data_IF_888714210467
#
_entry.id   IF_888714210467
#
_cell.length_a   1.000
_cell.length_b   1.000
_cell.length_c   1.000
_cell.angle_alpha   90.00
_cell.angle_beta   90.00
_cell.angle_gamma   90.00
#
_symmetry.space_group_name_H-M   'P 1'
#
loop_
_entity.id
_entity.type
_entity.pdbx_description
1 polymer ?
#
# COMPACT_ATOMS: atom_id res chain seq x y z
N UNK A 1 -3.65 20.80 6.12
CA UNK A 1 -3.64 19.21 5.67
C UNK A 1 -4.77 19.07 4.79
N UNK A 2 -4.53 18.57 3.46
CA UNK A 2 -5.55 18.09 2.38
C UNK A 2 -6.50 17.30 3.37
N UNK A 3 -8.13 17.49 3.23
CA UNK A 3 -8.71 16.53 3.25
C UNK A 3 -8.98 15.02 2.95
N UNK A 4 -9.17 14.11 3.41
CA UNK A 4 -9.51 12.95 3.77
C UNK A 4 -11.01 12.51 2.25
N UNK A 5 -10.89 12.61 0.85
CA UNK A 5 -11.00 12.17 0.18
C UNK A 5 -11.53 10.51 -0.58
N UNK A 6 -12.59 10.11 -0.43
CA UNK A 6 -12.75 8.58 -1.14
C UNK A 6 -13.49 9.15 -2.86
N UNK A 7 -12.83 8.29 -3.35
CA UNK A 7 -13.45 8.06 -4.74
C UNK A 7 -14.13 6.34 -5.70
N UNK A 8 -14.80 6.51 -6.30
CA UNK A 8 -15.38 5.64 -6.40
C UNK A 8 -14.02 4.62 -6.97
N UNK A 9 -13.89 3.64 -7.54
CA UNK A 9 -12.98 2.46 -7.71
C UNK A 9 -12.34 3.20 -9.25
N UNK A 10 -11.30 3.13 -9.51
CA UNK A 10 -10.62 3.75 -11.00
C UNK A 10 -9.99 2.43 -11.66
N UNK A 11 -10.19 2.31 -12.47
CA UNK A 11 -10.06 0.36 -13.15
C UNK A 11 -8.92 1.24 -13.73
N UNK A 12 -8.44 2.56 -13.91
CA UNK A 12 -7.02 2.76 -14.62
C UNK A 12 -5.63 2.50 -13.41
N UNK A 13 -6.06 2.01 -11.78
CA UNK A 13 -5.13 1.95 -11.02
C UNK A 13 -4.56 0.75 -11.21
N UNK A 14 -4.71 -0.43 -11.45
CA UNK A 14 -4.47 -1.62 -12.20
C UNK A 14 -3.48 -1.24 -12.89
N UNK A 15 -3.01 -0.45 -14.23
CA UNK A 15 -2.32 0.21 -15.22
C UNK A 15 -1.12 0.91 -14.38
N UNK A 16 -1.48 1.85 -13.90
CA UNK A 16 -1.00 2.94 -13.06
C UNK A 16 0.31 2.18 -12.08
N UNK A 17 -0.38 0.98 -11.33
CA UNK A 17 0.56 0.35 -10.30
C UNK A 17 1.50 -0.48 -11.78
N UNK A 18 1.10 -1.24 -12.33
CA UNK A 18 1.98 -1.64 -13.47
C UNK A 18 3.04 -0.94 -13.92
N UNK A 19 2.59 0.20 -14.08
CA UNK A 19 3.66 1.29 -15.23
C UNK A 19 4.78 1.48 -13.84
N UNK A 20 4.38 1.36 -12.60
CA UNK A 20 5.44 2.12 -11.85
C UNK A 20 6.12 0.91 -11.23
N UNK A 21 5.49 -0.25 -11.35
CA UNK A 21 6.30 -1.61 -10.76
C UNK A 21 7.38 -1.86 -11.75
N UNK A 22 6.80 -1.36 -13.50
CA UNK A 22 7.77 -1.98 -14.46
C UNK A 22 9.12 -0.96 -14.07
N UNK A 23 8.79 0.69 -13.61
CA UNK A 23 10.00 1.38 -13.67
C UNK A 23 11.05 0.92 -12.74
N UNK A 24 10.29 0.71 -11.50
CA UNK A 24 11.27 0.07 -10.36
C UNK A 24 12.06 -1.09 -10.62
N UNK A 25 11.54 -1.92 -11.54
CA UNK A 25 12.35 -3.63 -11.67
C UNK A 25 13.17 -2.88 -12.71
N UNK A 26 13.34 -2.11 -13.15
CA UNK A 26 14.42 -1.31 -14.69
C UNK A 26 15.55 -0.42 -13.89
N UNK A 27 15.16 -0.19 -13.08
CA UNK A 27 16.00 0.24 -11.79
C UNK A 27 17.25 0.14 -10.19
N UNK A 28 16.09 -1.09 -10.01
CA UNK A 28 16.68 -1.51 -8.99
C UNK A 28 16.98 -3.13 -9.33
N UNK A 29 18.13 -3.37 -9.08
CA UNK A 29 18.74 -4.23 -9.10
C UNK A 29 18.07 -5.74 -8.83
N UNK A 30 17.86 -6.30 -9.88
CA UNK A 30 16.91 -7.58 -9.63
C UNK A 30 16.99 -8.33 -7.95
N UNK A 31 18.46 -8.62 -8.16
CA UNK A 31 18.56 -9.30 -6.67
C UNK A 31 18.09 -8.86 -5.13
N UNK A 32 18.30 -7.63 -4.88
CA UNK A 32 17.23 -6.93 -4.19
C UNK A 32 15.95 -6.95 -4.37
N UNK A 33 14.90 -7.08 -5.17
CA UNK A 33 13.67 -7.28 -4.91
C UNK A 33 13.23 -8.68 -4.93
N UNK A 34 12.47 -8.85 -3.89
CA UNK A 34 11.69 -10.58 -3.85
C UNK A 34 10.46 -10.30 -4.00
N UNK A 35 9.81 -8.59 -3.89
CA UNK A 35 8.38 -8.49 -4.63
C UNK A 35 7.95 -7.49 -4.35
N UNK A 36 7.14 -7.23 -5.48
CA UNK A 36 6.40 -6.06 -5.90
C UNK A 36 4.83 -6.24 -6.09
N UNK A 37 4.08 -5.58 -5.09
CA UNK A 37 2.72 -5.68 -5.08
C UNK A 37 1.89 -4.26 -4.88
N UNK A 38 0.44 -4.29 -5.88
CA UNK A 38 -0.39 -3.81 -5.63
C UNK A 38 -0.87 -4.14 -4.17
N UNK A 39 -1.36 -3.11 -2.93
CA UNK A 39 -1.74 -3.51 -2.26
C UNK A 39 -3.20 -1.93 -2.03
N UNK A 40 -3.20 -2.33 -0.78
CA UNK A 40 -4.01 -1.33 -0.17
C UNK A 40 -5.33 -1.00 -0.98
N UNK A 41 -6.89 -0.21 -0.81
CA UNK A 41 -7.95 -0.11 -1.35
C UNK A 41 -7.93 -0.24 -3.13
N UNK A 42 -6.88 0.58 -3.86
CA UNK A 42 -7.03 0.94 -4.93
C UNK A 42 -6.53 -0.46 -5.94
N UNK A 43 -5.84 -1.68 -5.16
CA UNK A 43 -5.80 -3.11 -5.46
C UNK A 43 -7.19 -3.76 -5.43
N UNK A 44 -7.92 -3.58 -4.99
CA UNK A 44 -9.62 -3.98 -4.62
C UNK A 44 -10.58 -3.86 -5.87
N UNK A 45 -11.10 -4.56 -7.33
CA UNK A 45 -11.72 -3.91 -7.87
C UNK A 45 -13.13 -3.33 -7.36
N UNK A 46 -13.86 -2.31 -7.60
CA UNK A 46 -14.99 -1.85 -7.14
C UNK A 46 -15.25 -0.93 -5.50
N UNK A 47 -13.66 -1.07 -5.02
CA UNK A 47 -13.74 -0.68 -3.38
C UNK A 47 -13.65 0.84 -3.68
N UNK A 48 -13.94 1.47 -2.82
CA UNK A 48 -14.20 3.23 -2.83
C UNK A 48 -12.76 3.06 -2.16
N UNK A 49 -12.08 4.07 -2.07
CA UNK A 49 -10.58 4.61 -1.97
C UNK A 49 -10.49 5.96 -1.91
N UNK A 50 -9.24 6.19 -1.25
CA UNK A 50 -8.47 7.44 -1.67
C UNK A 50 -7.71 7.44 -2.78
N UNK A 51 -7.95 8.55 -3.63
CA UNK A 51 -7.24 8.04 -5.23
C UNK A 51 -5.72 7.85 -5.46
N UNK A 52 -4.83 6.94 -4.31
CA UNK A 52 -3.85 6.34 -4.20
C UNK A 52 -3.59 5.33 -4.54
N UNK A 53 -2.84 4.91 -5.45
CA UNK A 53 -2.27 3.74 -5.24
C UNK A 53 -0.86 3.27 -4.60
N UNK A 54 -1.39 2.31 -3.45
CA UNK A 54 -0.38 2.22 -2.67
C UNK A 54 0.82 0.79 -3.17
N UNK A 55 1.76 0.66 -3.36
CA UNK A 55 2.61 -0.45 -3.47
C UNK A 55 3.47 -0.99 -2.54
N UNK A 56 3.77 -2.52 -2.26
CA UNK A 56 4.90 -2.93 -1.25
C UNK A 56 5.66 -3.64 -2.17
N UNK A 57 6.94 -2.89 -2.01
CA UNK A 57 8.19 -3.13 -2.51
C UNK A 57 8.82 -4.34 -1.16
N UNK A 58 8.90 -5.13 -1.32
CA UNK A 58 9.59 -6.31 -0.87
C UNK A 58 11.21 -6.58 -0.52
N UNK A 59 12.13 -5.97 -0.17
CA UNK A 59 13.38 -6.24 -0.40
C UNK A 59 14.25 -7.33 0.16
N UNK A 60 15.29 -7.84 -0.32
CA UNK A 60 16.52 -8.69 0.33
C UNK A 60 16.68 -8.31 1.63
N UNK A 61 16.89 -9.16 2.91
CA UNK A 61 17.68 -8.85 3.76
C UNK A 61 19.18 -7.89 4.11
N UNK A 62 19.30 -8.66 2.88
CA UNK A 62 21.18 -8.71 2.17
C UNK A 62 21.09 -6.65 1.58
N UNK A 63 20.01 -6.61 1.04
CA UNK A 63 19.83 -5.00 0.30
C UNK A 63 20.31 -4.60 1.55
N UNK A 64 21.18 -3.06 0.80
CA UNK A 64 21.61 -1.79 1.35
C UNK A 64 20.17 -0.84 1.07
N UNK A 65 19.42 -0.94 2.76
CA UNK A 65 18.47 0.13 2.06
C UNK A 65 18.42 1.59 1.90
N UNK A 66 20.24 1.94 2.18
CA UNK A 66 20.67 3.09 1.82
C UNK A 66 20.38 3.36 0.13
N UNK A 67 21.05 2.85 -0.30
CA UNK A 67 20.77 1.99 -2.01
C UNK A 67 19.62 1.77 -2.51
N UNK A 68 18.83 1.55 -2.00
CA UNK A 68 17.44 1.01 -2.08
C UNK A 68 16.57 2.23 -2.40
N UNK A 69 16.99 3.37 -0.88
CA UNK A 69 16.49 4.76 -0.79
C UNK A 69 16.81 5.54 -1.67
N UNK A 70 17.86 6.26 -2.27
CA UNK A 70 18.58 6.66 -3.06
C UNK A 70 18.06 6.16 -4.70
N UNK A 71 18.21 4.98 -4.90
CA UNK A 71 17.52 4.80 -6.49
C UNK A 71 16.25 4.84 -6.21
N UNK A 72 15.34 4.98 -5.46
CA UNK A 72 13.86 5.60 -5.41
C UNK A 72 13.70 6.71 -5.50
N UNK A 73 14.87 7.26 -4.50
CA UNK A 73 14.88 8.96 -4.84
C UNK A 73 14.97 9.61 -6.20
N UNK A 74 15.87 8.98 -6.78
CA UNK A 74 16.76 9.08 -8.31
C UNK A 74 15.36 9.14 -8.90
N UNK A 75 14.30 7.74 -9.13
CA UNK A 75 12.91 7.76 -9.68
C UNK A 75 11.95 9.20 -9.34
N UNK A 76 12.16 10.28 -8.62
CA UNK A 76 11.55 10.82 -8.45
C UNK A 76 10.41 10.60 -6.73
N UNK A 77 10.22 9.46 -6.12
CA UNK A 77 9.99 8.99 -4.90
C UNK A 77 10.21 9.81 -3.29
N UNK A 78 9.57 10.46 -3.13
CA UNK A 78 9.44 11.90 -2.00
C UNK A 78 9.74 10.60 -0.88
N UNK A 79 10.40 10.82 -0.49
CA UNK A 79 11.02 10.09 1.31
C UNK A 79 10.11 10.70 2.02
N UNK A 80 9.34 10.11 3.25
CA UNK A 80 7.94 10.52 3.71
C UNK A 80 8.30 9.97 5.25
N UNK A 81 8.94 8.71 5.65
CA UNK A 81 9.00 8.21 6.78
C UNK A 81 10.25 7.19 6.71
N UNK A 82 11.12 6.78 7.77
CA UNK A 82 12.20 6.05 7.76
C UNK A 82 12.78 5.85 8.89
N UNK A 83 12.12 4.52 9.32
CA UNK A 83 12.77 3.33 10.31
C UNK A 83 13.80 2.26 9.87
N UNK A 84 14.85 2.02 10.57
CA UNK A 84 15.64 1.20 10.13
C UNK A 84 15.98 -0.18 10.51
N UNK A 85 14.77 -0.53 11.46
CA UNK A 85 14.75 -2.07 12.86
C UNK A 85 13.54 -1.71 13.30
N UNK A 86 12.20 -2.52 12.60
CA UNK A 86 12.60 -3.04 11.44
C UNK A 86 12.42 -2.41 10.11
N UNK A 87 13.13 -2.63 9.15
CA UNK A 87 13.22 -1.87 7.93
C UNK A 87 11.58 -1.31 7.24
N UNK A 88 11.30 0.20 7.57
CA UNK A 88 9.94 0.55 7.21
C UNK A 88 10.48 2.01 6.54
N UNK A 89 10.67 2.05 4.84
CA UNK A 89 10.44 3.11 4.42
C UNK A 89 9.07 3.75 3.64
N UNK A 90 8.30 4.45 4.03
CA UNK A 90 7.29 5.50 3.66
C UNK A 90 7.87 6.09 2.69
N UNK A 91 7.34 6.04 0.79
CA UNK A 91 7.70 7.29 -0.06
C UNK A 91 6.14 7.44 -1.00
N UNK A 92 5.91 8.55 -1.24
CA UNK A 92 5.25 9.11 -2.01
C UNK A 92 5.67 9.69 -3.44
N UNK A 93 4.76 9.85 -4.66
CA UNK A 93 4.77 10.14 -5.90
C UNK A 93 3.31 11.01 -6.74
N UNK A 94 4.01 12.01 -7.28
CA UNK A 94 3.02 12.85 -8.25
C UNK A 94 2.02 13.79 -6.95
N UNK A 95 2.23 14.07 -5.82
CA UNK A 95 1.88 15.05 -4.71
C UNK A 95 2.13 16.06 -5.72
N UNK A 96 1.16 17.48 -5.62
CA UNK A 96 1.36 18.95 -6.12
C UNK A 96 1.15 19.80 -4.76
N UNK A 97 1.34 20.73 -5.30
CA UNK A 97 0.97 21.49 -4.61
C UNK A 97 -0.37 22.69 -4.12
N UNK A 98 -1.15 21.87 -5.57
CA UNK A 98 -2.74 21.80 -6.16
C UNK A 98 -2.91 21.14 -5.46
N UNK A 99 -2.41 19.70 -5.13
CA UNK A 99 -3.47 18.79 -4.48
C UNK A 99 -3.06 17.12 -5.31
N UNK A 100 -4.21 16.43 -5.43
CA UNK A 100 -3.91 14.99 -5.99
C UNK A 100 -4.12 15.33 -7.38
N UNK A 101 -2.81 15.65 -8.03
CA UNK A 101 -3.14 15.29 -9.90
C UNK A 101 -3.43 14.14 -10.00
N UNK A 102 -4.02 13.37 -11.74
CA UNK A 102 -4.65 12.26 -11.73
C UNK A 102 -4.08 10.86 -10.92
N UNK A 103 -2.77 10.83 -11.00
CA UNK A 103 -1.81 9.65 -10.90
C UNK A 103 -1.14 9.85 -9.19
N UNK A 104 -1.40 9.65 -8.05
CA UNK A 104 -0.60 9.75 -6.82
C UNK A 104 -0.83 8.69 -6.35
N UNK A 105 0.51 8.12 -5.57
CA UNK A 105 1.01 7.13 -5.09
C UNK A 105 1.83 6.88 -4.16
N UNK A 106 1.31 5.99 -3.31
CA UNK A 106 2.36 5.68 -2.02
C UNK A 106 3.72 4.49 -2.22
N UNK A 107 4.40 4.24 -1.96
CA UNK A 107 5.83 2.99 -1.97
C UNK A 107 6.06 2.51 -0.46
N UNK A 108 5.58 1.05 0.07
CA UNK A 108 6.04 1.03 1.05
C UNK A 108 7.37 -0.29 0.89
N UNK A 109 8.46 0.49 1.20
CA UNK A 109 9.53 -0.57 0.99
C UNK A 109 10.00 -1.08 2.48
N UNK A 110 10.18 -2.66 2.44
CA UNK A 110 10.61 -3.66 3.39
C UNK A 110 10.99 -4.46 3.25
N UNK A 111 11.84 -5.24 4.30
CA UNK A 111 11.85 -6.82 4.10
C UNK A 111 11.07 -7.58 4.15
N UNK A 112 11.35 -8.69 3.38
CA UNK A 112 10.49 -10.09 3.38
C UNK A 112 9.96 -10.46 4.71
N UNK A 113 8.54 -10.88 4.61
CA UNK A 113 8.67 -12.19 6.06
C UNK A 113 7.57 -11.55 6.68
N UNK A 114 6.59 -10.29 6.89
CA UNK A 114 4.98 -10.33 7.30
C UNK A 114 4.50 -8.64 7.45
N UNK A 115 3.48 -9.09 6.10
CA UNK A 115 3.01 -7.85 6.25
C UNK A 115 1.67 -8.27 5.72
N UNK A 116 0.85 -7.69 6.44
CA UNK A 116 -0.54 -8.16 6.92
C UNK A 116 -1.97 -7.52 5.35
N UNK A 117 -0.61 -6.24 4.45
CA UNK A 117 -1.69 -5.62 3.42
C UNK A 117 -1.99 -6.65 2.61
N UNK A 118 -1.41 -7.92 1.99
CA UNK A 118 -1.63 -8.62 0.84
C UNK A 118 -2.54 -9.68 1.19
N UNK A 119 -2.50 -10.08 2.49
CA UNK A 119 -3.51 -10.53 3.03
C UNK A 119 -4.60 -10.04 2.87
N UNK A 120 -4.92 -8.94 3.66
CA UNK A 120 -5.64 -7.98 3.41
C UNK A 120 -6.43 -7.99 2.36
N UNK A 121 -5.33 -6.94 1.09
CA UNK A 121 -6.19 -7.25 -0.46
C UNK A 121 -7.16 -8.36 -0.87
N UNK A 122 -6.14 -9.72 -0.61
CA UNK A 122 -6.62 -10.91 -1.48
C UNK A 122 -7.90 -11.25 -0.54
N UNK A 123 -8.20 -11.01 0.32
CA UNK A 123 -9.17 -11.52 1.66
C UNK A 123 -10.62 -11.00 1.15
N UNK A 124 -10.20 -9.07 1.14
CA UNK A 124 -11.38 -8.38 0.41
C UNK A 124 -11.67 -8.30 -1.00
N UNK A 125 -10.74 -9.35 -1.66
CA UNK A 125 -10.84 -9.68 -3.07
C UNK A 125 -11.90 -11.35 -3.56
N UNK A 126 -11.66 -11.71 -2.42
CA UNK A 126 -12.17 -12.87 -2.07
C UNK A 126 -13.85 -13.41 -1.33
N UNK A 127 -13.82 -11.99 -0.51
CA UNK A 127 -15.19 -11.81 0.19
C UNK A 127 -15.86 -10.46 0.20
N UNK A 128 -16.66 -10.55 -0.61
CA UNK A 128 -16.92 -9.08 -0.91
C UNK A 128 -18.41 -8.34 -0.33
N UNK A 129 -18.52 -9.11 0.56
CA UNK A 129 -19.41 -8.90 1.68
C UNK A 129 -18.60 -8.15 2.78
N UNK A 130 -17.47 -8.62 3.05
CA UNK A 130 -16.59 -7.71 3.65
C UNK A 130 -15.76 -6.58 3.07
N UNK A 131 -15.56 -6.74 1.90
CA UNK A 131 -15.60 -5.53 1.09
C UNK A 131 -16.37 -4.24 1.38
N UNK A 132 -17.53 -5.15 1.56
CA UNK A 132 -18.47 -4.11 1.43
C UNK A 132 -18.49 -3.70 2.86
N UNK A 133 -18.23 -4.40 3.78
CA UNK A 133 -18.49 -3.79 5.34
C UNK A 133 -17.20 -2.82 5.79
N UNK A 134 -15.78 -2.89 5.14
CA UNK A 134 -14.89 -2.42 4.92
C UNK A 134 -14.91 -0.56 4.22
N UNK A 135 -15.77 -1.05 3.55
CA UNK A 135 -15.98 0.47 2.63
C UNK A 135 -17.25 1.18 3.64
N UNK A 136 -17.98 0.59 4.03
CA UNK A 136 -19.13 1.64 4.66
C UNK A 136 -18.48 1.81 5.94
N UNK A 137 -17.46 1.20 6.76
CA UNK A 137 -16.49 1.63 7.78
C UNK A 137 -15.88 2.68 7.22
N UNK A 138 -15.06 2.88 6.40
CA UNK A 138 -14.41 3.98 5.66
C UNK A 138 -15.19 5.39 5.14
N UNK A 139 -15.93 4.76 4.79
CA UNK A 139 -17.29 5.99 4.80
C UNK A 139 -18.04 6.60 5.75
N UNK A 140 -18.15 5.92 6.86
CA UNK A 140 -18.41 6.57 8.11
C UNK A 140 -17.02 7.60 8.49
N UNK A 141 -16.23 6.65 8.68
CA UNK A 141 -14.83 7.48 9.30
C UNK A 141 -14.26 8.49 8.76
N UNK A 142 -14.62 8.63 7.42
CA UNK A 142 -13.88 10.01 7.06
C UNK A 142 -14.75 10.97 7.33
N UNK A 143 -15.88 11.23 7.58
CA UNK A 143 -16.51 12.10 7.44
C UNK A 143 -16.37 13.11 9.13
N UNK A 144 -15.89 11.79 10.58
CA UNK A 144 -15.48 12.10 11.41
C UNK A 144 -14.23 12.54 11.59
N UNK A 145 -13.30 12.08 10.60
CA UNK A 145 -11.74 12.08 10.47
C UNK A 145 -11.72 12.99 9.53
N UNK A 146 -12.22 14.04 8.85
CA UNK A 146 -11.91 14.54 7.33
C UNK A 146 -10.58 15.54 7.68
N UNK A 147 -9.79 16.32 8.36
CA UNK A 147 -8.60 16.92 8.39
C UNK A 147 -7.80 16.01 9.40
N UNK A 148 -7.90 14.80 9.97
CA UNK A 148 -7.06 13.93 10.95
C UNK A 148 -6.83 12.41 10.10
N UNK A 149 -5.87 12.53 9.17
CA UNK A 149 -5.95 11.31 9.11
C UNK A 149 -5.04 9.99 9.68
N UNK A 150 -4.13 10.16 10.45
CA UNK A 150 -3.50 9.44 11.42
C UNK A 150 -4.45 9.06 12.46
N UNK A 151 -5.91 9.67 12.89
CA UNK A 151 -7.02 9.14 13.48
C UNK A 151 -7.66 8.36 12.56
N UNK A 152 -7.88 8.54 11.40
CA UNK A 152 -8.58 7.91 10.21
C UNK A 152 -8.50 6.85 9.81
N UNK A 153 -6.66 6.32 9.42
CA UNK A 153 -5.81 5.36 10.05
C UNK A 153 -5.94 4.43 10.71
N UNK A 154 -5.55 4.98 12.20
CA UNK A 154 -6.26 4.17 13.42
C UNK A 154 -7.23 3.66 13.95
N UNK A 155 -8.18 4.32 13.45
CA UNK A 155 -9.57 4.13 13.43
C UNK A 155 -10.38 2.54 12.58
N UNK A 156 -9.03 2.16 11.23
CA UNK A 156 -9.43 0.94 10.72
C UNK A 156 -8.49 -0.03 11.18
N UNK A 157 -7.37 0.09 11.73
CA UNK A 157 -6.50 -1.00 12.41
C UNK A 157 -7.03 -2.63 12.84
N UNK A 158 -7.84 -2.31 13.60
CA UNK A 158 -8.65 -2.94 14.57
C UNK A 158 -9.90 -4.46 13.51
N UNK A 159 -10.07 -3.68 12.17
CA UNK A 159 -10.59 -4.38 10.71
C UNK A 159 -10.03 -5.04 10.19
N UNK A 160 -8.79 -3.72 9.85
CA UNK A 160 -7.25 -4.69 9.22
C UNK A 160 -7.30 -5.91 9.52
N UNK A 161 -6.60 -6.06 10.71
CA UNK A 161 -5.79 -6.92 11.21
C UNK A 161 -6.55 -8.11 11.57
N UNK A 162 -8.34 -7.45 11.86
CA UNK A 162 -8.90 -8.99 11.95
C UNK A 162 -9.08 -9.71 11.17
N UNK A 163 -9.40 -8.99 9.85
CA UNK A 163 -9.41 -9.95 8.43
C UNK A 163 -8.10 -10.36 7.87
N UNK A 164 -7.18 -9.57 8.59
CA UNK A 164 -5.39 -10.27 7.96
C UNK A 164 -5.20 -11.29 8.60
N UNK A 165 -5.65 -11.51 10.04
CA UNK A 165 -5.57 -12.83 10.43
C UNK A 165 -6.44 -14.22 9.89
N UNK A 166 -7.37 -13.65 10.09
CA UNK A 166 -8.13 -14.61 9.73
C UNK A 166 -7.91 -15.41 7.78
N UNK A 167 -7.58 -14.31 6.85
CA UNK A 167 -7.03 -14.51 5.54
C UNK A 167 -5.80 -15.06 5.40
N UNK A 168 -5.18 -15.32 6.97
CA UNK A 168 -3.36 -15.71 6.83
C UNK A 168 -3.76 -17.38 7.37
N UNK A 169 -4.84 -17.49 7.83
CA UNK A 169 -5.30 -18.92 8.27
C UNK A 169 -6.09 -19.52 6.85
N UNK A 170 -6.90 -18.71 6.11
CA UNK A 170 -7.52 -19.08 5.31
C UNK A 170 -6.83 -19.25 3.76
N UNK A 171 -6.05 -18.67 3.29
CA UNK A 171 -4.72 -18.66 2.47
C UNK A 171 -3.30 -19.43 2.87
N UNK A 172 -3.44 -20.14 3.87
CA UNK A 172 -2.30 -21.33 4.65
C UNK A 172 -1.20 -20.37 4.47
N UNK A 173 -1.05 -19.54 5.14
CA UNK A 173 0.25 -18.77 4.95
C UNK A 173 1.20 -18.80 3.38
N UNK A 174 0.34 -18.27 2.68
CA UNK A 174 0.31 -18.20 1.50
C UNK A 174 1.55 -17.42 0.99
N UNK A 175 2.16 -16.00 1.98
CA UNK A 175 3.33 -15.21 1.95
C UNK A 175 4.48 -15.19 2.92
N UNK A 176 4.01 -16.01 3.54
CA UNK A 176 5.33 -16.32 4.55
C UNK A 176 6.47 -16.79 3.29
N UNK A 177 7.57 -16.38 4.08
CA UNK A 177 8.65 -16.83 3.93
C UNK A 177 8.58 -18.57 4.19
N UNK A 178 9.37 -19.47 3.52
CA UNK A 178 9.36 -20.83 4.17
C UNK A 178 10.93 -20.78 4.68
N UNK A 179 10.56 -21.71 5.92
CA UNK A 179 11.54 -21.60 6.94
C UNK A 179 12.60 -22.56 6.52
#
# INVERSE_FOLDING_TARGET
>A
MFPIILKKHNPNYKDWYEEEKQRIIRHVKPENIVRISHIGSTAVEGLAAKPTVDILLEIDGACSVSEAAETLENLGWGLMSRENDPVKLSFSKGYTPQGFPDRVYHLHVRYFGNWPELYFRDFLKAHPDVAGEYERLKLKLWKQYEYDRDGYTEAKTDFIKRYSDIAKIEFNNKYLPEG
#
